data_IF_180046750804
#
_entry.id   IF_180046750804
#
_cell.length_a   1.000
_cell.length_b   1.000
_cell.length_c   1.000
_cell.angle_alpha   90.00
_cell.angle_beta   90.00
_cell.angle_gamma   90.00
#
_symmetry.space_group_name_H-M   'P 1'
#
loop_
_entity.id
_entity.type
_entity.pdbx_description
1 polymer ?
#
# COMPACT_ATOMS: atom_id res chain seq x y z
N UNK A 1 -9.66 -12.50 26.27
CA UNK A 1 -10.09 -11.34 25.90
C UNK A 1 -9.50 -10.18 26.18
N UNK A 2 -8.84 -9.66 26.71
CA UNK A 2 -8.05 -8.33 26.78
C UNK A 2 -7.12 -8.03 25.93
N UNK A 3 -6.37 -9.73 25.64
CA UNK A 3 -5.34 -9.37 24.92
C UNK A 3 -5.43 -9.40 23.47
N UNK A 4 -6.61 -9.61 23.01
CA UNK A 4 -7.07 -9.81 21.83
C UNK A 4 -7.65 -8.25 21.51
N UNK A 5 -7.94 -7.98 22.34
CA UNK A 5 -8.73 -6.91 21.75
C UNK A 5 -7.37 -5.72 21.96
N UNK A 6 -6.54 -5.85 22.62
CA UNK A 6 -5.82 -4.53 22.77
C UNK A 6 -4.57 -4.94 21.13
N UNK A 7 -4.51 -6.16 20.74
CA UNK A 7 -3.75 -6.70 19.78
C UNK A 7 -4.70 -6.12 18.49
N UNK A 8 -6.11 -6.20 18.40
CA UNK A 8 -6.56 -5.54 17.13
C UNK A 8 -6.80 -4.15 17.19
N UNK A 9 -6.69 -3.66 18.15
CA UNK A 9 -7.09 -2.06 18.29
C UNK A 9 -5.56 -1.51 17.87
N UNK A 10 -4.40 -2.28 18.52
CA UNK A 10 -2.94 -1.48 17.62
C UNK A 10 -2.69 -2.02 16.30
N UNK A 11 -3.41 -3.50 15.33
CA UNK A 11 -3.84 -3.21 14.71
C UNK A 11 -4.48 -2.72 13.47
N UNK A 12 -5.50 -1.97 13.94
CA UNK A 12 -6.17 -1.24 13.07
C UNK A 12 -5.60 0.67 13.61
N UNK A 13 -5.26 1.02 14.29
CA UNK A 13 -4.56 1.93 14.23
C UNK A 13 -2.96 1.83 13.29
N UNK A 14 -2.38 1.10 13.16
CA UNK A 14 -1.58 0.62 12.34
C UNK A 14 -1.83 0.91 10.63
N UNK A 15 -3.01 0.17 10.56
CA UNK A 15 -3.98 0.33 9.14
C UNK A 15 -4.63 1.77 9.03
N UNK A 16 -5.55 2.21 9.70
CA UNK A 16 -5.40 3.48 9.74
C UNK A 16 -4.40 4.62 9.53
N UNK A 17 -3.61 4.53 10.15
CA UNK A 17 -2.17 5.30 9.77
C UNK A 17 -1.11 4.86 8.73
N UNK A 18 -1.44 3.37 8.37
CA UNK A 18 -0.89 3.26 7.06
C UNK A 18 -2.20 4.03 5.30
N UNK A 19 -3.18 3.63 5.27
CA UNK A 19 -4.18 4.50 4.50
C UNK A 19 -5.49 4.06 4.59
N UNK A 20 -6.58 4.44 4.10
CA UNK A 20 -7.99 4.58 4.28
C UNK A 20 -8.45 2.88 3.29
N UNK A 21 -7.60 2.58 2.90
CA UNK A 21 -7.75 1.87 2.36
C UNK A 21 -7.36 0.25 3.03
N UNK A 22 -6.38 0.43 3.70
CA UNK A 22 -5.70 -0.93 4.63
C UNK A 22 -6.92 -0.19 6.05
N UNK A 23 -7.28 0.57 6.37
CA UNK A 23 -8.03 0.53 7.26
C UNK A 23 -8.83 -0.17 7.49
N UNK A 24 -9.99 0.38 6.27
CA UNK A 24 -10.97 -0.54 6.09
C UNK A 24 -11.21 -1.92 5.74
N UNK A 25 -9.81 -2.48 4.53
CA UNK A 25 -9.93 -3.75 4.75
C UNK A 25 -9.85 -4.72 6.04
N UNK A 26 -9.05 -3.97 7.20
CA UNK A 26 -8.85 -4.12 8.70
C UNK A 26 -10.21 -4.24 9.54
N UNK A 27 -10.82 -3.55 8.99
CA UNK A 27 -12.01 -3.25 9.52
C UNK A 27 -12.83 -4.59 8.34
N UNK A 28 -13.37 -4.64 7.39
CA UNK A 28 -14.50 -5.70 7.31
C UNK A 28 -13.36 -7.22 7.49
N UNK A 29 -12.19 -7.49 7.51
CA UNK A 29 -12.10 -8.49 8.15
C UNK A 29 -12.60 -8.85 9.36
N UNK A 30 -12.57 -7.67 10.32
CA UNK A 30 -13.08 -7.70 11.46
C UNK A 30 -14.60 -7.71 11.72
N UNK A 31 -14.86 -7.37 11.01
CA UNK A 31 -16.72 -7.54 10.91
C UNK A 31 -17.15 -9.32 10.50
N UNK A 32 -15.65 -9.48 9.14
CA UNK A 32 -16.36 -10.88 9.14
C UNK A 32 -16.13 -11.65 10.07
N UNK A 33 -14.96 -11.78 11.07
CA UNK A 33 -14.42 -12.45 12.03
C UNK A 33 -15.99 -12.07 12.95
N UNK A 34 -16.19 -11.19 13.29
CA UNK A 34 -17.25 -11.26 14.44
C UNK A 34 -18.53 -12.08 13.89
N UNK A 35 -18.88 -12.01 13.11
CA UNK A 35 -20.29 -12.77 12.41
C UNK A 35 -20.31 -13.92 11.75
N UNK A 36 -19.16 -14.61 12.36
CA UNK A 36 -18.61 -16.19 11.90
C UNK A 36 -18.62 -16.85 13.66
N UNK A 37 -19.36 -15.69 14.80
CA UNK A 37 -18.93 -15.90 16.25
C UNK A 37 -20.33 -17.06 16.58
N UNK A 38 -20.70 -17.64 17.42
CA UNK A 38 -21.55 -18.33 17.97
C UNK A 38 -22.17 -16.80 18.86
N UNK A 39 -21.27 -16.71 19.53
CA UNK A 39 -21.33 -15.26 20.39
C UNK A 39 -21.43 -13.46 19.44
N UNK A 40 -21.79 -13.56 18.12
CA UNK A 40 -21.64 -12.62 17.93
C UNK A 40 -22.15 -11.00 18.50
N UNK A 41 -23.97 -11.53 18.83
CA UNK A 41 -24.63 -11.07 19.45
C UNK A 41 -23.70 -10.26 20.65
N UNK A 42 -22.52 -10.26 21.07
CA UNK A 42 -22.00 -9.68 22.57
C UNK A 42 -20.90 -8.85 22.02
N UNK A 43 -20.96 -8.71 20.69
CA UNK A 43 -20.25 -7.84 19.92
C UNK A 43 -20.46 -6.43 18.95
N UNK A 44 -22.19 -6.76 19.14
CA UNK A 44 -22.71 -5.78 18.27
C UNK A 44 -22.39 -4.36 17.84
N UNK A 45 -21.99 -3.73 19.80
CA UNK A 45 -22.00 -3.01 19.88
C UNK A 45 -20.52 -2.33 18.92
N UNK A 46 -19.50 -3.00 19.20
CA UNK A 46 -18.12 -3.32 18.42
C UNK A 46 -18.21 -3.32 16.83
N UNK A 47 -19.33 -3.90 16.66
CA UNK A 47 -19.17 -4.35 14.78
C UNK A 47 -20.02 -2.91 14.20
N UNK A 48 -21.08 -2.13 15.34
CA UNK A 48 -21.58 -1.09 15.27
C UNK A 48 -20.89 0.21 14.97
N UNK A 49 -19.79 0.57 16.16
CA UNK A 49 -18.94 0.95 16.07
C UNK A 49 -17.23 1.06 14.99
N UNK A 50 -17.49 -0.16 14.40
CA UNK A 50 -16.36 -0.57 13.61
C UNK A 50 -16.99 0.23 11.43
N UNK A 51 -18.54 -0.63 12.21
CA UNK A 51 -19.60 -0.05 10.09
C UNK A 51 -19.14 1.99 10.31
N UNK A 52 -19.71 2.60 11.63
CA UNK A 52 -19.56 3.81 11.96
C UNK A 52 -18.45 4.08 10.93
N UNK A 53 -17.18 4.03 12.13
CA UNK A 53 -15.58 4.06 11.61
C UNK A 53 -15.43 3.90 9.72
N UNK A 54 -16.20 2.77 9.60
CA UNK A 54 -15.74 2.57 7.91
C UNK A 54 -16.58 3.62 6.95
N UNK A 55 -17.41 4.16 7.53
CA UNK A 55 -18.08 4.80 6.46
C UNK A 55 -17.39 5.88 6.92
N UNK A 56 -16.69 6.93 8.07
CA UNK A 56 -15.87 7.99 8.07
C UNK A 56 -15.00 7.72 7.50
N UNK A 57 -13.92 6.60 7.29
CA UNK A 57 -12.96 6.55 6.83
C UNK A 57 -13.13 6.57 4.99
N UNK A 58 -14.27 6.13 4.53
CA UNK A 58 -14.72 6.00 3.22
C UNK A 58 -14.94 7.11 2.38
N UNK A 59 -15.07 8.11 3.77
CA UNK A 59 -15.25 9.55 2.97
C UNK A 59 -13.61 10.33 2.62
N UNK A 60 -12.93 9.35 2.96
CA UNK A 60 -11.33 9.65 3.03
C UNK A 60 -10.88 9.37 1.36
N UNK A 61 -11.12 10.51 0.43
CA UNK A 61 -10.58 9.73 -1.02
C UNK A 61 -8.97 10.46 -0.94
N UNK A 62 -8.77 9.93 -2.64
CA UNK A 62 -7.06 10.17 -2.93
C UNK A 62 -6.98 11.95 -2.66
N UNK A 63 -8.00 12.78 -2.89
CA UNK A 63 -7.61 14.16 -2.73
C UNK A 63 -7.36 14.68 -1.26
N UNK A 64 -8.64 14.25 -0.49
CA UNK A 64 -8.32 14.41 0.77
C UNK A 64 -7.34 13.59 1.77
N UNK A 65 -6.81 12.79 1.28
CA UNK A 65 -5.32 12.22 2.36
C UNK A 65 -4.25 12.72 2.13
N UNK A 66 -4.41 13.67 2.97
CA UNK A 66 -2.83 14.43 3.17
C UNK A 66 -1.54 13.59 2.89
N UNK A 67 -1.74 12.31 3.35
CA UNK A 67 -0.43 11.44 3.20
C UNK A 67 0.12 11.15 2.13
N UNK A 68 -1.16 10.64 1.21
CA UNK A 68 -0.86 10.56 -0.27
C UNK A 68 -0.79 11.93 -1.24
N UNK A 69 -1.21 12.67 -0.46
CA UNK A 69 -1.08 14.35 -0.87
C UNK A 69 0.57 14.58 -1.47
N UNK A 70 0.77 14.34 -0.22
CA UNK A 70 2.16 14.70 0.42
C UNK A 70 3.61 14.11 -0.21
N UNK A 71 3.24 12.52 -0.36
CA UNK A 71 3.83 11.89 -1.46
C UNK A 71 3.83 12.25 -2.80
N UNK A 72 2.51 12.82 -3.24
CA UNK A 72 2.53 13.08 -4.55
C UNK A 72 3.31 14.42 -4.93
N UNK A 73 3.01 15.53 -3.74
CA UNK A 73 4.27 16.44 -3.69
C UNK A 73 4.88 16.23 -4.11
N UNK A 74 6.45 15.22 -3.23
CA UNK A 74 6.80 14.78 -3.23
C UNK A 74 7.81 14.45 -4.71
N UNK A 75 7.11 13.69 -4.77
CA UNK A 75 7.06 12.56 -6.75
C UNK A 75 7.25 13.98 -7.54
N UNK A 76 6.67 14.96 -7.44
CA UNK A 76 6.38 15.79 -8.42
C UNK A 76 7.50 17.04 -8.27
N UNK A 77 8.03 17.08 -6.91
CA UNK A 77 9.08 18.39 -6.66
C UNK A 77 10.49 17.63 -7.36
N UNK A 78 10.67 18.32 -8.22
CA UNK A 78 12.46 18.43 -9.42
C UNK A 78 13.59 18.71 -8.20
N UNK A 79 13.39 19.29 -7.43
CA UNK A 79 14.30 19.96 -6.10
C UNK A 79 14.54 18.75 -5.37
N UNK A 80 13.88 18.01 -4.72
CA UNK A 80 13.75 17.35 -3.38
C UNK A 80 14.16 15.73 -3.94
N UNK A 81 13.19 15.32 -4.74
CA UNK A 81 13.46 13.48 -5.24
C UNK A 81 14.47 13.68 -6.58
N UNK A 82 13.79 14.73 -7.37
CA UNK A 82 14.85 14.61 -8.80
C UNK A 82 14.51 13.67 -9.47
N UNK A 83 13.44 12.64 -9.42
CA UNK A 83 13.17 11.88 -9.62
C UNK A 83 12.13 12.41 -11.42
N UNK A 84 12.01 11.34 -12.18
CA UNK A 84 10.69 11.46 -13.36
C UNK A 84 10.39 10.14 -14.11
N UNK A 85 9.87 10.37 -14.46
CA UNK A 85 8.68 8.71 -14.59
C UNK A 85 9.29 8.68 -15.97
N UNK A 86 9.79 9.96 -16.71
CA UNK A 86 9.77 10.02 -18.35
C UNK A 86 11.56 9.62 -18.30
N UNK A 87 12.50 9.25 -17.60
CA UNK A 87 14.06 8.64 -17.46
C UNK A 87 13.84 7.46 -17.50
N UNK A 88 14.40 6.78 -18.22
CA UNK A 88 14.40 5.15 -18.31
C UNK A 88 15.05 4.64 -17.56
N UNK A 89 16.25 5.35 -17.23
CA UNK A 89 17.18 5.20 -16.00
C UNK A 89 17.19 5.46 -14.54
N UNK A 90 15.84 6.03 -14.38
CA UNK A 90 15.48 6.14 -12.85
C UNK A 90 14.23 5.99 -12.59
N UNK A 91 14.54 4.79 -11.66
CA UNK A 91 13.69 4.21 -11.18
C UNK A 91 13.30 4.61 -9.86
N UNK A 92 11.90 4.59 -9.27
CA UNK A 92 11.26 4.46 -7.72
C UNK A 92 10.99 3.46 -6.94
N UNK A 93 11.22 2.85 -5.60
CA UNK A 93 10.76 2.20 -5.18
C UNK A 93 10.10 2.80 -4.03
N UNK A 94 8.63 2.64 -3.32
CA UNK A 94 7.92 3.10 -2.41
C UNK A 94 7.53 1.51 -1.35
N UNK A 95 7.90 1.77 -0.27
CA UNK A 95 7.53 0.56 0.65
C UNK A 95 6.17 1.50 1.66
N UNK A 96 5.70 -0.04 1.73
CA UNK A 96 4.58 0.07 2.99
C UNK A 96 4.39 -1.80 3.36
N UNK A 97 3.90 -1.67 4.36
CA UNK A 97 3.63 -2.69 5.24
C UNK A 97 2.67 -3.30 4.73
N UNK A 98 1.65 -2.32 4.17
CA UNK A 98 0.15 -2.89 3.85
C UNK A 98 -0.15 -3.30 2.37
N UNK A 99 -0.38 -4.03 1.79
CA UNK A 99 -0.62 -4.12 0.61
C UNK A 99 -1.92 -3.74 -0.14
N UNK A 100 -3.16 -3.49 0.83
CA UNK A 100 -3.92 -2.50 0.54
C UNK A 100 -3.43 -1.16 0.04
N UNK A 101 -2.33 -0.47 0.33
CA UNK A 101 -2.21 0.64 0.99
C UNK A 101 -1.34 0.85 -0.63
N UNK A 102 -0.56 -0.44 -0.86
CA UNK A 102 0.43 -0.50 -2.38
C UNK A 102 -0.77 -0.30 -3.58
N UNK A 103 -2.08 -0.98 -2.93
CA UNK A 103 -2.61 -1.68 -4.00
C UNK A 103 -3.64 0.01 -4.40
N UNK A 104 -4.04 0.43 -3.61
CA UNK A 104 -4.42 2.22 -3.65
C UNK A 104 -3.36 3.15 -4.31
N UNK A 105 -2.30 2.89 -3.67
CA UNK A 105 -0.84 3.68 -4.36
C UNK A 105 -1.07 3.51 -5.80
N UNK A 106 -0.67 2.16 -6.76
CA UNK A 106 -0.90 1.67 -8.16
C UNK A 106 -1.93 2.43 -8.58
N UNK A 107 -3.12 2.58 -8.57
CA UNK A 107 -4.38 2.67 -8.87
C UNK A 107 -4.24 4.86 -9.26
N UNK A 108 -3.89 4.97 -8.08
CA UNK A 108 -3.85 6.85 -7.67
C UNK A 108 -2.57 7.12 -8.53
N UNK A 109 -1.43 6.79 -8.01
CA UNK A 109 0.11 7.36 -8.74
C UNK A 109 -0.14 6.67 -10.63
N UNK A 110 -0.96 5.84 -10.92
CA UNK A 110 -1.33 5.76 -12.40
C UNK A 110 -1.47 6.81 -13.07
N UNK A 111 -2.35 7.76 -12.25
CA UNK A 111 -3.45 8.63 -13.03
C UNK A 111 -2.64 9.55 -13.02
N UNK A 112 -2.08 9.99 -11.70
CA UNK A 112 -1.86 11.38 -10.85
C UNK A 112 -0.45 11.70 -11.36
N UNK A 113 0.43 10.86 -12.07
CA UNK A 113 1.71 10.50 -12.62
C UNK A 113 1.91 10.62 -14.52
N UNK A 114 0.61 9.96 -14.78
CA UNK A 114 0.53 9.68 -15.91
C UNK A 114 1.31 8.57 -16.63
N UNK A 115 1.62 7.47 -15.63
CA UNK A 115 1.92 6.45 -15.80
C UNK A 115 1.04 5.24 -16.39
N UNK A 116 1.89 4.34 -17.51
CA UNK A 116 1.15 3.57 -18.42
C UNK A 116 0.84 2.11 -17.50
N UNK A 117 0.23 0.94 -17.43
CA UNK A 117 0.20 0.12 -16.57
C UNK A 117 1.79 -1.03 -16.29
N UNK A 118 2.31 -0.63 -17.15
CA UNK A 118 3.68 -1.99 -17.34
C UNK A 118 4.47 -0.45 -16.26
N UNK A 119 4.60 0.61 -16.37
CA UNK A 119 5.24 1.31 -15.68
C UNK A 119 5.64 1.35 -14.07
N UNK A 120 4.34 1.07 -13.87
CA UNK A 120 4.04 0.41 -12.49
C UNK A 120 4.06 -1.03 -11.72
N UNK A 121 4.63 -1.32 -10.78
CA UNK A 121 4.59 -2.71 -10.58
C UNK A 121 4.16 -2.97 -9.01
N UNK A 122 4.11 -4.26 -8.76
CA UNK A 122 3.57 -4.28 -7.57
C UNK A 122 4.11 -5.41 -6.85
N UNK A 123 5.16 -5.45 -5.96
CA UNK A 123 6.02 -6.59 -4.96
C UNK A 123 5.31 -6.94 -3.83
N UNK A 124 4.98 -7.99 -3.29
CA UNK A 124 4.16 -8.50 -2.26
C UNK A 124 4.87 -10.36 -1.55
N UNK A 125 4.48 -10.11 -0.48
CA UNK A 125 4.62 -11.69 -0.07
C UNK A 125 3.36 -12.42 0.06
N UNK A 126 2.18 -11.78 -1.32
CA UNK A 126 1.25 -12.64 -1.24
C UNK A 126 1.57 -13.42 -2.52
N UNK A 127 3.12 -13.00 -3.11
CA UNK A 127 2.68 -13.18 -4.09
C UNK A 127 3.74 -14.65 -4.83
N UNK A 128 3.57 -15.56 -5.58
CA UNK A 128 5.01 -16.53 -5.52
C UNK A 128 5.97 -16.09 -5.89
N UNK A 129 6.79 -17.24 -5.23
CA UNK A 129 8.72 -16.78 -5.10
C UNK A 129 9.29 -16.18 -6.72
N UNK A 130 8.26 -17.38 -8.10
CA UNK A 130 8.98 -16.84 -9.09
C UNK A 130 7.95 -15.47 -9.04
N UNK A 131 6.99 -15.40 -9.49
CA UNK A 131 6.04 -13.84 -9.66
C UNK A 131 6.77 -12.98 -9.27
N UNK A 132 7.55 -13.12 -7.57
CA UNK A 132 8.88 -12.24 -7.43
C UNK A 132 9.68 -12.11 -7.85
N UNK A 133 10.69 -12.90 -8.43
CA UNK A 133 11.63 -12.91 -8.98
C UNK A 133 11.50 -12.28 -10.37
N UNK A 134 10.15 -13.08 -11.37
CA UNK A 134 10.04 -12.02 -12.46
C UNK A 134 9.71 -10.21 -12.48
N UNK A 135 9.43 -9.96 -11.31
CA UNK A 135 9.20 -8.26 -10.82
C UNK A 135 10.67 -7.76 -11.20
N UNK A 136 11.16 -8.32 -10.10
CA UNK A 136 12.95 -7.87 -9.70
C UNK A 136 13.55 -7.94 -10.76
N UNK A 137 13.72 -8.96 -11.73
CA UNK A 137 14.51 -9.16 -13.12
C UNK A 137 13.70 -8.39 -13.69
N UNK A 138 12.45 -7.67 -14.45
CA UNK A 138 11.80 -6.85 -14.92
C UNK A 138 12.38 -5.54 -14.51
N UNK A 139 12.18 -5.32 -13.12
CA UNK A 139 12.85 -4.08 -12.49
C UNK A 139 14.28 -3.78 -12.63
N UNK A 140 15.19 -4.49 -12.80
CA UNK A 140 16.73 -4.70 -12.97
C UNK A 140 17.00 -4.44 -14.29
N UNK A 141 15.92 -4.82 -15.60
CA UNK A 141 16.53 -4.49 -17.23
C UNK A 141 16.19 -3.18 -17.10
N UNK A 142 17.59 -2.45 -18.63
CA UNK A 142 17.55 -1.40 -18.62
C UNK A 142 16.42 -1.25 -19.65
N UNK A 143 16.02 -2.26 -20.33
CA UNK A 143 14.91 -1.67 -21.62
C UNK A 143 13.81 -2.17 -20.57
N UNK A 144 13.76 -2.17 -19.56
CA UNK A 144 12.04 -2.74 -18.92
C UNK A 144 11.23 -1.34 -18.98
N UNK A 145 10.15 -1.34 -19.30
CA UNK A 145 9.13 0.22 -18.82
C UNK A 145 8.98 0.17 -17.87
N UNK A 146 9.24 -0.33 -16.56
CA UNK A 146 8.83 -0.43 -14.88
C UNK A 146 9.94 1.24 -14.91
N UNK A 147 9.31 1.81 -14.25
CA UNK A 147 9.62 2.97 -13.22
C UNK A 147 9.20 3.53 -11.91
N UNK A 148 8.04 2.50 -11.59
CA UNK A 148 7.94 3.09 -9.65
C UNK A 148 7.40 1.33 -9.75
N UNK A 149 8.23 0.65 -8.69
CA UNK A 149 8.47 -0.41 -7.55
C UNK A 149 7.29 -0.12 -6.44
N UNK A 150 6.08 -0.74 -6.47
CA UNK A 150 5.50 -0.83 -4.66
C UNK A 150 5.48 -1.81 -4.16
N UNK A 151 6.65 -1.57 -3.38
CA UNK A 151 7.04 -3.39 -2.39
C UNK A 151 6.65 -3.34 -0.93
N UNK A 152 6.37 -4.84 -0.50
CA UNK A 152 6.07 -4.95 0.78
C UNK A 152 7.47 -5.06 1.61
N UNK A 153 7.56 -4.71 2.70
CA UNK A 153 8.88 -5.20 3.00
C UNK A 153 8.92 -6.26 3.52
N UNK A 154 8.57 -7.02 3.62
CA UNK A 154 8.35 -8.94 3.04
C UNK A 154 9.27 -9.13 2.34
N UNK A 155 8.26 -9.11 1.00
CA UNK A 155 8.75 -9.34 -0.28
C UNK A 155 9.89 -8.21 -0.38
N UNK A 156 10.54 -7.19 -0.40
CA UNK A 156 11.99 -6.82 -0.21
C UNK A 156 12.77 -7.63 -0.02
N UNK A 157 13.30 -8.24 1.20
CA UNK A 157 14.17 -8.81 2.32
C UNK A 157 14.84 -10.07 1.47
N UNK A 158 15.81 -9.28 1.29
CA UNK A 158 16.93 -10.45 0.46
C UNK A 158 16.81 -10.17 -1.11
N UNK A 159 15.99 -9.09 -1.61
CA UNK A 159 15.99 -8.92 -3.14
C UNK A 159 17.10 -7.63 -3.93
N UNK A 160 17.62 -7.93 -4.60
CA UNK A 160 18.53 -6.66 -4.64
C UNK A 160 18.17 -5.82 -5.74
N UNK A 161 17.79 -4.66 -5.13
CA UNK A 161 17.50 -4.21 -6.03
C UNK A 161 18.28 -2.89 -6.54
N UNK A 162 19.32 -2.63 -6.57
CA UNK A 162 20.39 -1.68 -6.72
C UNK A 162 20.24 -1.38 -8.33
N UNK A 163 20.09 -2.11 -9.06
CA UNK A 163 20.19 -1.60 -10.87
C UNK A 163 19.12 -0.54 -10.74
N UNK A 164 19.67 0.21 -11.47
CA UNK A 164 18.97 1.56 -12.16
C UNK A 164 18.18 2.09 -10.55
N UNK A 165 17.71 1.37 -9.45
CA UNK A 165 16.94 2.56 -8.20
C UNK A 165 18.19 3.02 -7.16
N UNK A 166 18.05 4.00 -7.64
CA UNK A 166 18.43 5.32 -7.00
C UNK A 166 17.43 6.07 -6.02
N UNK A 167 16.23 5.55 -5.60
CA UNK A 167 15.34 6.43 -4.94
C UNK A 167 14.57 5.83 -3.95
N UNK A 168 14.57 5.43 -2.98
CA UNK A 168 13.11 4.80 -1.78
C UNK A 168 12.49 5.96 -1.12
N UNK A 169 11.27 5.72 -1.12
CA UNK A 169 10.28 6.58 -0.40
C UNK A 169 9.38 5.57 1.16
#
# INVERSE_FOLDING_TARGET
RKHGAMLFKTTLEKALFSSPAACRQTIAERLKTIAGRKDAAAFEADAEALRHLDELVAAIDAVSFSKYQRLLALLRDKKQLQWSPKKKDDRLVIFSERIETLKFLREHLKADLGLEAEQIELLHGALSDREQQEIVERFGKDNAKVRVLLASDVASEGLNLHFLCHRLV
#
